data_IF_210105120917
#
_entry.id   IF_210105120917
#
_cell.length_a   1.000
_cell.length_b   1.000
_cell.length_c   1.000
_cell.angle_alpha   90.00
_cell.angle_beta   90.00
_cell.angle_gamma   90.00
#
_symmetry.space_group_name_H-M   'P 1'
#
loop_
_entity.id
_entity.type
_entity.pdbx_description
1 polymer ?
#
# COMPACT_ATOMS: atom_id res chain seq x y z
N UNK A 1 22.61 25.01 -10.64
CA UNK A 1 23.63 24.39 -10.64
C UNK A 1 23.66 23.66 -9.45
N UNK A 2 23.21 22.69 -8.68
CA UNK A 2 24.01 21.89 -7.49
C UNK A 2 23.99 20.66 -7.66
N UNK A 3 24.99 19.83 -7.98
CA UNK A 3 25.20 18.37 -7.87
C UNK A 3 25.50 17.67 -6.06
N UNK A 4 24.78 16.84 -5.45
CA UNK A 4 24.44 16.30 -4.67
C UNK A 4 25.04 14.57 -5.02
N UNK A 5 26.59 14.62 -4.07
CA UNK A 5 27.25 13.13 -4.43
C UNK A 5 26.11 11.76 -3.94
N UNK A 6 26.94 11.27 -4.41
CA UNK A 6 26.44 9.73 -4.12
C UNK A 6 27.17 9.41 -3.14
N UNK A 7 26.40 8.09 -1.86
CA UNK A 7 27.10 8.10 -1.18
C UNK A 7 27.19 6.26 -1.37
N UNK A 8 28.00 5.25 -1.01
CA UNK A 8 27.69 3.33 -0.99
C UNK A 8 27.59 3.53 -0.13
N UNK A 9 27.23 1.92 0.10
CA UNK A 9 27.07 1.10 0.96
C UNK A 9 26.00 0.86 1.80
N UNK A 10 25.38 -0.22 2.48
CA UNK A 10 25.77 -1.64 2.60
C UNK A 10 25.27 -2.54 2.76
N UNK A 11 26.00 -3.49 2.19
CA UNK A 11 25.47 -5.14 1.47
C UNK A 11 24.78 -5.81 2.29
N UNK A 12 23.45 -6.09 2.70
CA UNK A 12 22.47 -7.32 2.94
C UNK A 12 23.14 -8.61 2.50
N UNK A 13 23.89 -9.26 3.04
CA UNK A 13 24.47 -10.52 3.15
C UNK A 13 23.18 -11.41 3.79
N UNK A 14 22.49 -12.18 2.62
CA UNK A 14 21.36 -13.38 2.99
C UNK A 14 22.45 -14.32 3.37
N UNK A 15 21.90 -14.23 5.27
CA UNK A 15 22.32 -15.43 6.11
C UNK A 15 21.44 -17.00 5.38
N UNK A 16 22.44 -17.79 4.85
CA UNK A 16 21.91 -18.94 4.61
C UNK A 16 22.14 -20.40 5.95
N UNK A 17 21.39 -20.63 6.23
CA UNK A 17 22.19 -21.62 7.45
C UNK A 17 22.18 -23.51 6.91
N UNK A 18 23.43 -23.49 6.43
CA UNK A 18 23.91 -24.76 6.35
C UNK A 18 23.90 -25.61 7.25
N UNK A 19 23.12 -26.54 7.54
CA UNK A 19 23.13 -27.78 8.60
C UNK A 19 24.41 -29.01 8.04
N UNK A 20 25.18 -28.95 8.97
CA UNK A 20 25.74 -30.29 9.23
C UNK A 20 26.13 -30.62 10.88
N UNK A 21 25.49 -31.78 10.91
CA UNK A 21 25.85 -32.54 12.18
C UNK A 21 26.99 -33.64 12.41
N UNK A 22 27.57 -33.81 13.32
CA UNK A 22 28.79 -34.76 14.01
C UNK A 22 28.96 -35.02 15.22
N UNK A 23 28.61 -35.96 16.18
CA UNK A 23 29.01 -36.79 16.98
C UNK A 23 30.07 -36.56 18.01
N UNK A 24 29.87 -37.04 19.10
CA UNK A 24 31.32 -37.24 19.57
C UNK A 24 31.57 -36.84 21.35
N UNK A 25 30.86 -37.86 22.04
CA UNK A 25 31.38 -38.38 23.68
C UNK A 25 32.43 -37.04 24.45
N UNK A 26 31.15 -36.97 26.14
CA UNK A 26 32.18 -36.74 26.87
C UNK A 26 31.61 -36.72 28.33
N UNK A 27 32.15 -38.08 29.05
CA UNK A 27 31.01 -38.70 30.22
C UNK A 27 31.44 -38.17 31.14
N UNK A 28 30.68 -38.12 32.38
CA UNK A 28 30.51 -37.67 33.85
C UNK A 28 28.94 -36.90 34.30
N UNK A 29 28.23 -37.38 35.00
CA UNK A 29 27.69 -38.97 35.96
C UNK A 29 26.97 -38.63 36.49
N UNK A 30 25.99 -39.60 37.63
CA UNK A 30 24.87 -39.45 38.31
C UNK A 30 24.12 -38.41 38.79
N UNK A 31 22.52 -38.57 38.50
CA UNK A 31 21.32 -38.44 39.03
C UNK A 31 20.32 -38.41 38.20
N UNK A 32 19.45 -39.66 38.33
CA UNK A 32 17.94 -39.47 37.93
C UNK A 32 17.11 -38.55 38.72
N UNK A 33 16.04 -37.67 38.48
CA UNK A 33 14.89 -37.37 38.80
C UNK A 33 14.27 -37.04 37.68
N UNK A 34 13.03 -37.57 37.84
CA UNK A 34 12.06 -37.61 36.84
C UNK A 34 11.11 -36.76 37.38
N UNK A 35 10.96 -35.16 36.58
CA UNK A 35 10.23 -34.31 36.40
C UNK A 35 10.28 -33.60 34.95
N UNK A 36 8.76 -33.89 34.58
CA UNK A 36 7.86 -33.12 33.84
C UNK A 36 8.90 -32.24 32.36
N UNK A 37 8.54 -32.90 31.72
CA UNK A 37 8.46 -32.57 30.26
C UNK A 37 7.87 -31.43 29.86
N UNK A 38 8.52 -30.09 30.07
CA UNK A 38 7.48 -28.63 29.85
C UNK A 38 8.22 -28.30 28.47
N UNK A 39 7.46 -29.11 27.71
CA UNK A 39 7.18 -28.66 26.33
C UNK A 39 6.79 -27.20 26.27
N UNK A 40 7.07 -26.25 26.40
CA UNK A 40 7.23 -24.95 26.01
C UNK A 40 6.68 -24.59 24.57
N UNK A 41 5.46 -24.81 24.48
CA UNK A 41 5.18 -24.33 22.87
C UNK A 41 5.30 -23.38 22.74
N UNK A 42 6.57 -22.80 21.96
CA UNK A 42 6.65 -21.34 21.44
C UNK A 42 5.07 -21.53 20.49
N UNK A 43 4.46 -20.35 21.28
CA UNK A 43 3.21 -19.60 20.31
C UNK A 43 3.70 -19.14 19.45
N UNK A 44 3.38 -19.53 18.15
CA UNK A 44 3.90 -18.85 16.78
C UNK A 44 3.54 -17.98 17.07
N UNK A 45 3.58 -16.81 17.26
CA UNK A 45 3.21 -14.97 17.24
C UNK A 45 3.28 -15.03 15.91
N UNK A 46 1.93 -15.49 15.58
CA UNK A 46 1.52 -14.80 13.90
C UNK A 46 1.82 -13.60 14.00
N UNK A 47 3.00 -13.07 13.53
CA UNK A 47 3.50 -11.81 12.49
C UNK A 47 2.48 -11.25 12.11
N UNK A 48 1.97 -10.14 12.10
CA UNK A 48 0.58 -9.44 11.88
C UNK A 48 1.33 -8.91 10.70
N UNK A 49 1.34 -9.96 9.09
CA UNK A 49 1.57 -9.22 8.10
C UNK A 49 1.05 -7.69 7.95
N UNK A 50 1.63 -6.49 7.88
CA UNK A 50 1.19 -4.99 7.79
C UNK A 50 0.04 -5.34 5.82
N UNK A 51 -0.66 -4.56 6.42
CA UNK A 51 -1.26 -4.64 4.90
C UNK A 51 -0.51 -3.87 3.75
N UNK A 52 -0.72 -5.00 2.67
CA UNK A 52 -0.10 -4.30 1.27
C UNK A 52 -0.17 -3.09 0.90
N UNK A 53 0.45 -2.08 0.28
CA UNK A 53 0.10 -0.51 0.26
C UNK A 53 -1.01 -0.42 -1.07
N UNK A 54 -1.79 0.36 -0.66
CA UNK A 54 -3.00 0.46 -1.11
C UNK A 54 -2.68 1.90 -2.42
N UNK A 55 -3.40 1.27 -3.80
CA UNK A 55 -2.72 2.43 -4.74
C UNK A 55 -4.36 3.60 -4.73
N UNK A 56 -4.64 4.82 -4.54
CA UNK A 56 -5.90 5.15 -4.18
C UNK A 56 -5.83 5.92 -5.70
N UNK A 57 -6.78 5.48 -6.15
CA UNK A 57 -7.17 5.94 -7.74
C UNK A 57 -8.61 6.96 -7.44
N UNK A 58 -8.62 8.23 -7.67
CA UNK A 58 -9.52 9.48 -7.57
C UNK A 58 -10.12 9.47 -8.73
N UNK A 59 -11.70 9.75 -9.30
CA UNK A 59 -12.09 9.87 -10.04
C UNK A 59 -12.60 11.11 -10.10
N UNK A 60 -12.10 12.23 -10.79
CA UNK A 60 -12.89 13.84 -10.87
C UNK A 60 -13.52 13.64 -11.76
N UNK A 61 -15.18 13.65 -12.16
CA UNK A 61 -15.73 14.17 -13.37
C UNK A 61 -17.03 14.26 -12.88
N UNK A 62 -18.48 15.32 -13.93
CA UNK A 62 -19.43 15.27 -13.87
C UNK A 62 -20.38 13.83 -13.48
N UNK A 63 -21.36 13.82 -12.74
CA UNK A 63 -22.04 12.51 -12.58
C UNK A 63 -22.61 11.77 -13.77
N UNK A 64 -22.61 12.30 -14.87
CA UNK A 64 -23.36 11.87 -16.22
C UNK A 64 -21.58 11.32 -16.95
N UNK A 65 -20.53 11.82 -16.37
CA UNK A 65 -19.39 11.04 -16.96
C UNK A 65 -18.67 9.84 -16.27
N UNK A 66 -18.78 10.33 -15.03
CA UNK A 66 -18.06 8.87 -13.76
C UNK A 66 -19.09 7.67 -13.74
N UNK A 67 -20.11 8.52 -13.72
CA UNK A 67 -21.58 7.20 -14.00
C UNK A 67 -21.47 6.72 -15.08
N UNK A 68 -21.38 7.06 -16.59
CA UNK A 68 -21.41 6.43 -17.30
C UNK A 68 -21.33 5.04 -17.33
N UNK A 69 -22.03 4.15 -18.42
CA UNK A 69 -22.06 2.71 -18.95
C UNK A 69 -20.65 2.61 -19.34
N UNK A 70 -19.95 2.97 -20.07
CA UNK A 70 -18.26 3.27 -20.16
C UNK A 70 -17.13 3.46 -18.98
N UNK A 71 -17.56 4.45 -18.29
CA UNK A 71 -16.81 4.46 -16.62
C UNK A 71 -17.25 3.07 -16.01
N UNK A 72 -18.39 2.61 -15.82
CA UNK A 72 -18.70 1.77 -14.58
C UNK A 72 -17.68 0.56 -15.11
N UNK A 73 -17.83 0.11 -16.76
CA UNK A 73 -16.93 -0.46 -17.08
C UNK A 73 -15.82 -0.78 -16.48
N UNK A 74 -15.10 0.26 -16.94
CA UNK A 74 -13.60 0.15 -16.11
C UNK A 74 -13.50 0.44 -15.02
N UNK A 75 -14.38 0.86 -13.76
CA UNK A 75 -14.37 0.92 -12.52
C UNK A 75 -14.57 -0.42 -11.98
N UNK A 76 -15.30 -1.50 -12.82
CA UNK A 76 -15.90 -2.47 -12.44
C UNK A 76 -14.14 -3.76 -12.27
N UNK A 77 -13.47 -3.04 -13.73
CA UNK A 77 -12.36 -3.70 -13.66
C UNK A 77 -11.33 -3.34 -12.47
N UNK A 78 -10.98 -1.71 -12.77
CA UNK A 78 -10.31 -1.21 -11.45
C UNK A 78 -10.19 -1.66 -10.00
N UNK A 79 -11.42 -1.89 -9.83
CA UNK A 79 -11.69 -2.60 -8.30
C UNK A 79 -11.23 -4.18 -8.29
N UNK A 80 -11.19 -4.86 -9.19
CA UNK A 80 -10.65 -6.32 -8.75
C UNK A 80 -9.03 -6.91 -8.79
N UNK A 81 -8.63 -5.60 -8.52
CA UNK A 81 -7.39 -5.81 -8.03
C UNK A 81 -7.04 -5.08 -6.61
N UNK A 82 -6.89 -6.01 -6.18
CA UNK A 82 -6.70 -6.10 -4.39
C UNK A 82 -5.65 -4.47 -3.52
N UNK A 83 -4.70 -4.15 -4.66
CA UNK A 83 -3.59 -3.15 -4.27
C UNK A 83 -4.39 -2.08 -5.03
N UNK A 84 -5.51 -1.66 -5.44
CA UNK A 84 -6.11 -0.53 -6.17
C UNK A 84 -7.32 -0.49 -4.96
N UNK A 85 -7.83 1.17 -4.84
CA UNK A 85 -9.13 1.46 -3.91
C UNK A 85 -9.31 3.13 -4.76
N UNK A 86 -10.88 2.68 -5.48
CA UNK A 86 -10.89 3.58 -6.18
C UNK A 86 -12.09 4.28 -5.21
N UNK A 87 -11.79 5.90 -5.73
CA UNK A 87 -12.90 6.58 -5.09
C UNK A 87 -13.02 7.72 -6.26
N UNK A 88 -14.88 7.61 -6.07
CA UNK A 88 -15.47 8.79 -6.70
C UNK A 88 -15.59 9.68 -6.27
N UNK A 89 -15.17 10.60 -6.26
CA UNK A 89 -15.76 12.29 -6.02
C UNK A 89 -17.10 12.36 -6.81
N UNK A 90 -17.81 12.98 -5.56
CA UNK A 90 -19.61 13.05 -5.81
C UNK A 90 -19.32 14.63 -6.21
N UNK A 91 -20.26 14.92 -7.33
CA UNK A 91 -20.78 16.43 -8.13
C UNK A 91 -20.83 17.29 -6.90
N UNK A 92 -21.55 17.15 -5.88
CA UNK A 92 -21.72 18.21 -4.85
C UNK A 92 -20.41 18.67 -4.16
N UNK A 93 -19.05 17.55 -4.36
CA UNK A 93 -18.10 17.74 -3.20
C UNK A 93 -17.30 18.93 -4.52
N UNK A 94 -16.73 18.10 -5.34
CA UNK A 94 -16.35 18.75 -7.06
C UNK A 94 -16.66 20.32 -7.13
N UNK A 95 -18.15 20.55 -7.11
CA UNK A 95 -18.61 22.07 -7.21
C UNK A 95 -18.68 22.27 -6.15
N UNK A 96 -19.07 22.32 -4.79
CA UNK A 96 -19.06 23.17 -3.85
C UNK A 96 -18.01 22.98 -2.74
N UNK A 97 -17.39 21.87 -2.51
CA UNK A 97 -16.58 22.07 -1.43
C UNK A 97 -14.66 22.44 -2.31
N UNK A 98 -14.28 23.08 -0.93
CA UNK A 98 -12.92 24.06 -1.66
C UNK A 98 -12.16 22.46 -2.17
N UNK A 99 -10.79 22.56 -2.73
CA UNK A 99 -9.73 21.50 -2.67
C UNK A 99 -9.55 20.96 -1.86
N UNK A 100 -9.11 21.71 -0.92
CA UNK A 100 -8.65 21.10 0.36
C UNK A 100 -9.22 19.97 0.72
N UNK A 101 -10.57 20.31 0.80
CA UNK A 101 -11.41 18.99 1.34
C UNK A 101 -11.86 17.29 0.63
N UNK A 102 -11.29 18.29 -0.84
CA UNK A 102 -11.28 16.93 -1.32
C UNK A 102 -10.29 15.37 -0.88
N UNK A 103 -11.22 14.30 -0.96
CA UNK A 103 -9.92 13.03 -1.17
C UNK A 103 -8.72 13.12 -1.26
N UNK A 104 -7.73 12.53 -0.79
CA UNK A 104 -6.70 12.09 -1.19
C UNK A 104 -6.57 10.85 -2.34
N UNK A 105 -5.73 11.05 -3.35
CA UNK A 105 -5.16 9.94 -4.39
C UNK A 105 -3.98 9.96 -4.88
N UNK A 106 -3.33 9.37 -4.89
CA UNK A 106 -2.18 8.74 -5.36
C UNK A 106 -1.87 9.31 -7.07
N UNK A 107 -3.05 8.39 -7.42
CA UNK A 107 -3.55 8.92 -9.03
C UNK A 107 -5.31 9.51 -8.91
N UNK A 108 -4.88 10.54 -10.04
CA UNK A 108 -6.34 11.36 -10.16
C UNK A 108 -6.57 11.18 -11.96
N UNK A 109 -7.95 10.33 -11.96
CA UNK A 109 -8.42 10.84 -13.32
C UNK A 109 -9.54 11.29 -13.50
N UNK A 110 -9.23 12.66 -14.26
CA UNK A 110 -10.32 13.81 -14.56
C UNK A 110 -10.43 14.36 -15.53
N UNK A 111 -11.76 13.86 -16.24
CA UNK A 111 -11.99 14.78 -17.25
C UNK A 111 -13.14 16.15 -17.60
N UNK A 112 -12.60 16.80 -17.93
CA UNK A 112 -13.12 18.32 -18.13
C UNK A 112 -14.66 17.84 -19.23
N UNK A 113 -15.70 18.31 -18.88
CA UNK A 113 -17.30 18.55 -19.56
C UNK A 113 -18.09 19.44 -19.17
N UNK A 114 -18.97 19.90 -19.47
CA UNK A 114 -19.86 20.61 -19.57
C UNK A 114 -19.92 20.79 -18.33
N UNK A 115 -20.01 22.42 -16.96
CA UNK A 115 -20.08 22.51 -16.31
C UNK A 115 -19.30 21.66 -14.68
N UNK A 116 -18.17 20.83 -15.66
CA UNK A 116 -16.81 20.71 -14.60
C UNK A 116 -15.68 22.31 -14.45
N UNK A 117 -15.78 22.19 -13.08
CA UNK A 117 -15.19 23.40 -12.39
C UNK A 117 -13.31 23.12 -12.89
N UNK A 118 -12.72 23.24 -14.72
CA UNK A 118 -11.75 22.69 -14.52
C UNK A 118 -10.42 23.48 -13.34
N UNK A 119 -10.64 24.58 -13.11
CA UNK A 119 -9.63 25.71 -12.40
C UNK A 119 -9.44 24.91 -11.33
N UNK A 120 -10.81 24.41 -10.79
CA UNK A 120 -10.66 23.60 -9.52
C UNK A 120 -9.60 22.58 -9.19
N UNK A 121 -9.85 21.35 -10.15
CA UNK A 121 -9.03 20.29 -10.56
C UNK A 121 -8.05 20.49 -10.62
N UNK A 122 -7.21 21.85 -11.65
CA UNK A 122 -6.34 21.87 -11.19
C UNK A 122 -5.21 22.93 -10.30
N UNK A 123 -6.11 23.62 -9.33
CA UNK A 123 -5.90 23.24 -8.06
C UNK A 123 -5.61 22.53 -6.97
N UNK A 124 -6.08 21.64 -7.22
CA UNK A 124 -6.47 20.18 -6.23
C UNK A 124 -4.80 19.55 -6.80
N UNK A 125 -4.64 19.25 -8.42
CA UNK A 125 -3.73 18.57 -8.91
C UNK A 125 -2.11 18.81 -7.94
N UNK A 126 -1.85 20.68 -8.19
CA UNK A 126 -1.04 21.50 -7.62
C UNK A 126 -0.74 20.83 -6.20
N UNK A 127 -1.91 21.06 -5.44
CA UNK A 127 -2.32 21.28 -3.85
C UNK A 127 -1.80 19.46 -3.52
N UNK A 128 -2.01 18.52 -4.22
CA UNK A 128 -1.93 17.14 -3.52
C UNK A 128 -0.93 16.02 -4.49
N UNK A 129 -0.45 16.93 -5.45
CA UNK A 129 0.56 16.09 -6.86
C UNK A 129 0.53 14.93 -7.11
N UNK A 130 -0.54 14.61 -7.36
CA UNK A 130 -1.27 13.17 -7.95
C UNK A 130 -0.60 12.85 -9.07
N UNK A 131 -0.48 11.48 -9.64
CA UNK A 131 -0.24 11.03 -11.02
C UNK A 131 -1.90 11.32 -11.63
N UNK A 132 -1.45 12.21 -12.96
CA UNK A 132 -2.51 12.47 -13.23
C UNK A 132 -2.79 11.68 -14.68
N UNK A 133 -4.12 11.10 -14.82
CA UNK A 133 -4.74 10.89 -15.82
C UNK A 133 -6.02 11.25 -16.86
#
# INVERSE_FOLDING_TARGET
MWSLTASEGESTTAHFFLGAGDEGLGTRGIGMRPEESDSELLEDEEDEVPPEPQIIVGICAMTKKSKSKPMTQILERLCRFDYLTVVILGEDVILNEPVENWPSCHCLISFHSKGFPLDKAVAYSKLRNPFLI
#
